data_IF_244794198278
#
_entry.id   IF_244794198278
#
_cell.length_a   1.000
_cell.length_b   1.000
_cell.length_c   1.000
_cell.angle_alpha   90.00
_cell.angle_beta   90.00
_cell.angle_gamma   90.00
#
_symmetry.space_group_name_H-M   'P 1'
#
loop_
_entity.id
_entity.type
_entity.pdbx_description
1 polymer ?
#
# COMPACT_ATOMS: atom_id res chain seq x y z
N UNK A 1 21.70 -0.48 17.42
CA UNK A 1 20.85 0.32 16.55
C UNK A 1 19.45 0.90 17.63
N UNK A 2 20.18 2.23 17.56
CA UNK A 2 18.68 2.93 19.04
C UNK A 2 17.75 3.50 18.36
N UNK A 3 16.49 2.64 18.54
CA UNK A 3 15.48 3.25 17.76
C UNK A 3 14.43 4.19 18.74
N UNK A 4 14.54 5.30 18.71
CA UNK A 4 13.72 6.07 19.37
C UNK A 4 12.69 6.21 18.57
N UNK A 5 11.63 5.54 19.96
CA UNK A 5 9.95 4.89 19.51
C UNK A 5 9.31 5.83 20.24
N UNK A 6 9.65 7.24 20.42
CA UNK A 6 8.88 8.31 20.78
C UNK A 6 8.75 9.42 19.58
N UNK A 7 8.38 9.21 18.21
CA UNK A 7 7.97 9.62 17.07
C UNK A 7 9.36 9.89 16.19
N UNK A 8 10.23 10.01 17.02
CA UNK A 8 11.74 10.59 15.72
C UNK A 8 12.58 9.72 15.40
N UNK A 9 12.97 8.61 14.58
CA UNK A 9 14.13 7.92 14.01
C UNK A 9 14.36 9.18 12.98
N UNK A 10 15.29 9.62 13.49
CA UNK A 10 15.81 10.86 13.46
C UNK A 10 17.24 10.28 12.09
N UNK A 11 17.41 9.12 12.26
CA UNK A 11 19.34 8.67 11.79
C UNK A 11 18.58 7.49 11.74
N UNK A 12 19.01 6.44 10.52
CA UNK A 12 19.52 5.34 10.15
C UNK A 12 20.99 4.79 9.77
N UNK A 13 21.93 4.06 10.68
CA UNK A 13 23.27 4.29 9.87
C UNK A 13 23.31 2.74 9.50
N UNK A 14 23.93 2.93 8.04
CA UNK A 14 24.18 1.80 7.53
C UNK A 14 25.50 1.20 7.29
N UNK A 15 26.13 0.48 7.52
CA UNK A 15 27.43 0.73 7.89
C UNK A 15 28.44 1.51 8.06
N UNK A 16 27.88 1.90 8.96
CA UNK A 16 28.62 3.39 9.91
C UNK A 16 29.16 4.44 8.92
N UNK A 17 28.57 4.25 7.28
CA UNK A 17 29.19 5.71 6.59
C UNK A 17 27.84 6.26 5.67
N UNK A 18 26.61 5.76 5.99
CA UNK A 18 25.54 6.75 5.62
C UNK A 18 24.22 6.64 6.82
N UNK A 19 24.20 7.86 7.04
CA UNK A 19 23.08 8.45 8.02
C UNK A 19 21.92 8.73 6.94
N UNK A 20 21.03 8.05 6.83
CA UNK A 20 19.48 8.56 6.40
C UNK A 20 18.87 9.20 7.45
N UNK A 21 18.52 10.44 7.53
CA UNK A 21 17.61 11.25 8.38
C UNK A 21 16.45 10.89 7.84
N UNK A 22 15.41 10.11 8.55
CA UNK A 22 14.06 10.00 8.63
C UNK A 22 13.54 11.02 9.05
N UNK A 23 13.25 12.31 8.29
CA UNK A 23 12.01 13.33 8.87
C UNK A 23 10.80 12.21 9.19
N UNK A 24 10.29 13.48 10.33
CA UNK A 24 9.10 12.35 10.61
C UNK A 24 8.21 12.05 9.37
N UNK A 25 8.51 10.72 9.04
CA UNK A 25 7.52 9.89 8.10
C UNK A 25 6.20 10.69 8.01
N UNK A 26 5.21 10.75 7.05
CA UNK A 26 4.07 11.33 6.91
C UNK A 26 3.33 9.81 7.18
N UNK A 27 3.94 8.72 6.86
CA UNK A 27 3.60 7.44 7.01
C UNK A 27 3.33 6.64 9.01
N UNK A 28 3.95 7.63 9.99
CA UNK A 28 3.61 7.66 11.21
C UNK A 28 2.51 8.12 11.79
N UNK A 29 1.51 8.91 11.00
CA UNK A 29 -0.12 9.08 11.02
C UNK A 29 -1.24 7.74 10.96
N UNK A 30 -0.28 6.58 10.55
CA UNK A 30 -1.02 5.24 9.95
C UNK A 30 -1.14 4.51 11.63
N UNK A 31 0.31 4.38 12.58
CA UNK A 31 0.59 4.19 13.88
C UNK A 31 -0.69 4.69 14.92
N UNK A 32 -1.03 5.77 14.57
CA UNK A 32 -2.05 6.45 15.66
C UNK A 32 -3.91 6.61 14.57
N UNK A 33 -3.71 5.70 13.78
CA UNK A 33 -5.34 4.97 13.86
C UNK A 33 -5.59 4.12 14.53
N UNK A 34 -6.31 4.52 15.51
CA UNK A 34 -7.24 3.56 16.43
C UNK A 34 -8.46 2.68 15.55
N UNK A 35 -8.05 1.48 15.27
CA UNK A 35 -8.67 0.50 14.26
C UNK A 35 -8.34 -0.78 14.77
N UNK A 36 -9.83 -0.76 15.47
CA UNK A 36 -9.57 -2.61 15.91
C UNK A 36 -9.18 -3.77 15.58
N UNK A 37 -9.93 -3.15 13.87
CA UNK A 37 -9.58 -4.35 12.90
C UNK A 37 -8.26 -4.37 12.42
N UNK A 38 -8.09 -5.47 11.23
CA UNK A 38 -7.02 -5.61 10.68
C UNK A 38 -7.13 -4.78 9.42
N UNK A 39 -6.22 -3.80 8.22
CA UNK A 39 -6.33 -3.30 7.56
C UNK A 39 -4.90 -2.86 7.36
N UNK A 40 -5.13 -3.03 5.69
CA UNK A 40 -4.15 -2.82 4.80
C UNK A 40 -3.94 -1.01 4.53
N UNK A 41 -2.88 -0.14 4.30
CA UNK A 41 -2.71 1.00 4.00
C UNK A 41 -2.17 0.46 2.10
N UNK A 42 -2.42 1.81 1.40
CA UNK A 42 -1.63 2.38 0.66
C UNK A 42 -1.32 2.94 -0.25
N UNK A 43 -0.49 3.34 -1.17
CA UNK A 43 0.00 4.82 -1.34
C UNK A 43 0.37 5.09 -2.82
N UNK A 44 -0.23 5.90 -3.54
CA UNK A 44 -0.19 6.34 -4.86
C UNK A 44 1.12 5.36 -5.54
N UNK A 45 1.35 4.76 -6.22
CA UNK A 45 2.21 4.19 -7.31
C UNK A 45 3.23 4.85 -7.97
N UNK A 46 2.98 7.14 -7.37
CA UNK A 46 3.99 8.06 -8.24
C UNK A 46 4.97 7.78 -6.77
N UNK A 47 4.55 7.74 -5.71
CA UNK A 47 5.34 8.24 -4.19
C UNK A 47 5.65 7.04 -3.89
N UNK A 48 7.28 6.64 -4.61
CA UNK A 48 7.72 5.21 -4.28
C UNK A 48 9.50 5.31 -3.63
N UNK A 49 9.10 6.70 -2.77
CA UNK A 49 9.91 6.71 -1.39
C UNK A 49 9.46 5.69 -0.72
N UNK A 50 8.71 4.99 -0.65
CA UNK A 50 8.31 4.40 1.02
C UNK A 50 8.20 3.12 0.60
N UNK A 51 9.04 2.12 -0.18
CA UNK A 51 8.72 1.08 -0.24
C UNK A 51 9.50 0.66 1.36
N UNK A 52 8.68 -0.63 2.04
CA UNK A 52 8.70 -1.19 3.16
C UNK A 52 8.81 -0.66 4.14
N UNK A 53 8.29 0.48 4.09
CA UNK A 53 8.32 1.20 5.50
C UNK A 53 7.29 1.13 6.47
N UNK A 54 6.27 -0.08 6.13
CA UNK A 54 5.53 -0.95 7.06
C UNK A 54 6.46 -1.25 7.93
N UNK A 55 7.24 -2.34 7.15
CA UNK A 55 7.93 -3.30 8.50
C UNK A 55 9.01 -2.43 9.42
N UNK A 56 8.99 -1.18 8.41
CA UNK A 56 9.94 -0.08 10.35
C UNK A 56 9.16 0.89 11.01
N UNK A 57 7.58 0.96 10.40
CA UNK A 57 6.73 1.89 10.74
C UNK A 57 5.58 1.07 11.50
N UNK A 58 5.57 -0.18 11.58
CA UNK A 58 4.64 -1.10 12.06
C UNK A 58 3.13 -0.78 11.76
N UNK A 59 2.57 -0.78 10.66
CA UNK A 59 1.16 -0.58 9.99
C UNK A 59 1.48 -2.00 8.65
N UNK A 60 0.62 -2.15 8.17
CA UNK A 60 0.06 -3.18 6.97
C UNK A 60 0.38 -2.71 5.40
N UNK A 61 1.05 -2.48 5.35
CA UNK A 61 1.97 -1.41 3.96
C UNK A 61 1.24 -2.84 2.44
N UNK A 62 0.96 -2.29 1.11
CA UNK A 62 0.84 -3.35 0.30
C UNK A 62 1.76 -2.94 -0.74
N UNK A 63 2.87 -1.76 -0.81
CA UNK A 63 4.03 -1.51 -1.16
C UNK A 63 5.44 -2.09 -0.43
N UNK A 64 5.77 -3.60 -1.70
CA UNK A 64 7.37 -3.80 -1.01
C UNK A 64 8.12 -3.64 -2.08
N UNK A 65 9.72 -4.38 -1.64
CA UNK A 65 10.50 -4.42 -1.63
C UNK A 65 11.22 -5.67 -1.34
N UNK A 66 11.13 -6.70 -2.03
CA UNK A 66 11.88 -8.34 -1.58
C UNK A 66 12.80 -8.89 -2.97
N UNK A 67 14.09 -8.78 -2.30
CA UNK A 67 14.55 -9.62 -3.41
C UNK A 67 13.70 -11.18 -3.58
N UNK A 68 13.36 -11.86 -3.24
CA UNK A 68 12.62 -12.93 -3.41
C UNK A 68 10.95 -12.83 -2.82
N UNK A 69 10.34 -12.66 -4.01
CA UNK A 69 8.74 -12.23 -3.87
C UNK A 69 7.96 -13.90 -4.23
N UNK A 70 7.10 -13.96 -3.55
CA UNK A 70 6.13 -14.88 -3.20
C UNK A 70 5.76 -15.37 -5.08
N UNK A 71 5.85 -16.78 -5.93
CA UNK A 71 5.81 -17.14 -7.18
C UNK A 71 3.56 -16.54 -7.15
N UNK A 72 3.08 -16.77 -6.28
CA UNK A 72 1.45 -16.36 -6.09
C UNK A 72 1.21 -15.08 -6.59
N UNK A 73 2.23 -14.11 -5.94
CA UNK A 73 1.99 -12.81 -5.59
C UNK A 73 2.41 -12.14 -7.17
N UNK A 74 3.48 -12.34 -7.74
CA UNK A 74 3.61 -12.27 -9.09
C UNK A 74 2.51 -12.63 -10.26
N UNK A 75 2.21 -13.75 -9.98
CA UNK A 75 1.26 -14.32 -10.84
C UNK A 75 -0.26 -13.59 -10.84
N UNK A 76 -0.25 -13.24 -9.60
CA UNK A 76 -1.70 -12.33 -9.12
C UNK A 76 -1.81 -10.99 -9.82
N UNK A 77 -0.35 -10.53 -9.96
CA UNK A 77 -0.16 -8.73 -11.12
C UNK A 77 -0.17 -9.29 -12.15
N UNK A 78 0.22 -10.30 -12.63
CA UNK A 78 0.14 -11.08 -14.25
C UNK A 78 -0.98 -11.01 -14.40
N UNK A 79 -1.68 -11.89 -14.30
CA UNK A 79 -2.86 -12.15 -14.51
C UNK A 79 -3.72 -10.96 -14.15
N UNK A 80 -3.89 -10.09 -13.68
CA UNK A 80 -4.71 -8.77 -13.70
C UNK A 80 -4.16 -7.61 -14.72
N UNK A 81 -2.98 -7.82 -15.38
CA UNK A 81 -2.43 -6.92 -15.91
C UNK A 81 -2.16 -5.33 -15.44
N UNK A 82 -1.64 -5.81 -13.90
CA UNK A 82 -1.74 -4.72 -12.90
C UNK A 82 -0.04 -4.54 -13.51
N UNK A 83 0.14 -2.77 -13.58
CA UNK A 83 1.30 -1.80 -13.49
C UNK A 83 1.71 -1.80 -12.18
N UNK A 84 1.26 -1.82 -11.00
CA UNK A 84 1.98 -2.31 -9.73
C UNK A 84 2.87 -3.36 -9.81
N UNK A 85 3.50 -4.10 -10.35
CA UNK A 85 4.04 -4.78 -10.43
C UNK A 85 5.72 -4.19 -11.76
N UNK A 86 6.79 -3.53 -11.01
CA UNK A 86 7.53 -3.26 -12.11
C UNK A 86 8.67 -4.23 -12.38
N UNK A 87 8.92 -5.31 -11.38
CA UNK A 87 9.68 -6.54 -11.56
C UNK A 87 9.62 -7.71 -10.54
N UNK A 88 10.47 -8.69 -10.63
CA UNK A 88 9.98 -9.74 -9.69
C UNK A 88 10.13 -9.19 -8.45
N UNK A 89 10.61 -8.15 -7.97
CA UNK A 89 11.31 -7.99 -6.64
C UNK A 89 10.10 -6.80 -6.10
N UNK A 90 9.28 -6.01 -6.76
CA UNK A 90 8.74 -4.84 -6.24
C UNK A 90 7.26 -4.87 -6.75
N UNK A 91 6.26 -4.47 -5.94
CA UNK A 91 4.81 -4.07 -5.91
C UNK A 91 4.41 -2.72 -5.14
N UNK A 92 4.45 -1.96 -6.27
CA UNK A 92 3.66 -0.80 -5.61
C UNK A 92 2.58 -0.54 -5.09
N UNK A 93 1.69 -0.80 -5.86
CA UNK A 93 0.20 -0.71 -5.32
C UNK A 93 -0.85 -1.73 -6.60
N UNK A 94 -2.04 -1.23 -6.18
CA UNK A 94 -3.09 -1.74 -7.37
C UNK A 94 -3.40 -0.85 -8.54
N UNK A 95 -2.84 -0.23 -9.00
CA UNK A 95 -2.89 0.54 -10.21
C UNK A 95 -4.26 1.97 -9.86
N UNK A 96 -4.49 2.11 -8.99
CA UNK A 96 -5.83 2.82 -8.56
C UNK A 96 -7.25 1.68 -8.20
N UNK A 97 -7.31 0.99 -8.79
CA UNK A 97 -8.55 0.16 -9.09
C UNK A 97 -8.64 -0.57 -7.25
N UNK A 98 -10.36 0.41 -7.42
CA UNK A 98 -10.77 0.50 -6.28
C UNK A 98 -11.38 -1.32 -5.74
N UNK A 99 -11.48 -1.76 -6.51
CA UNK A 99 -12.20 -3.20 -6.70
C UNK A 99 -10.67 -4.27 -5.85
N UNK A 100 -9.46 -4.30 -6.59
CA UNK A 100 -7.97 -4.73 -5.81
C UNK A 100 -7.91 -3.95 -4.42
N UNK A 101 -7.81 -2.98 -4.23
CA UNK A 101 -8.13 -2.24 -3.29
C UNK A 101 -8.77 -2.74 -1.51
N UNK A 102 -10.12 -3.06 -2.40
CA UNK A 102 -11.55 -3.67 -1.42
C UNK A 102 -11.04 -4.66 -1.06
N UNK A 103 -10.66 -5.58 -1.92
CA UNK A 103 -10.24 -7.30 -1.88
C UNK A 103 -9.13 -7.35 -1.09
N UNK A 104 -8.15 -6.51 -1.18
CA UNK A 104 -6.91 -6.62 -0.33
C UNK A 104 -7.16 -6.16 1.14
N UNK A 105 -8.16 -5.39 1.39
CA UNK A 105 -8.79 -4.88 2.60
C UNK A 105 -7.87 -3.71 3.07
N UNK A 106 -7.63 -3.11 1.44
CA UNK A 106 -7.13 -1.60 2.00
C UNK A 106 -8.04 -0.61 2.41
N UNK A 107 -7.75 0.34 4.00
CA UNK A 107 -8.90 0.88 4.35
C UNK A 107 -8.44 2.25 4.25
N UNK A 108 -6.91 2.65 4.04
CA UNK A 108 -6.70 3.98 4.03
C UNK A 108 -5.79 3.91 2.79
N UNK A 109 -6.15 5.34 2.34
CA UNK A 109 -5.01 5.51 1.03
C UNK A 109 -4.27 6.82 1.12
N UNK A 110 -3.25 7.01 1.33
CA UNK A 110 -2.43 8.49 1.21
C UNK A 110 -1.91 8.60 -0.05
N UNK A 111 -2.02 10.34 -0.39
CA UNK A 111 -1.36 10.36 -1.45
C UNK A 111 -1.08 12.02 -1.22
N UNK A 112 0.21 12.36 -2.08
CA UNK A 112 0.10 13.61 -1.87
C UNK A 112 -0.49 14.42 -2.79
N UNK A 113 -1.00 15.67 -2.39
CA UNK A 113 -1.87 16.77 -2.73
C UNK A 113 -1.47 17.26 -4.07
N UNK A 114 -0.41 17.18 -4.90
CA UNK A 114 -0.34 17.24 -5.98
C UNK A 114 -0.69 16.16 -7.18
N UNK A 115 -0.97 14.82 -6.70
CA UNK A 115 -1.14 13.69 -7.44
C UNK A 115 -2.10 12.89 -7.00
N UNK A 116 -3.56 13.99 -6.72
CA UNK A 116 -4.86 13.57 -6.33
C UNK A 116 -5.71 13.09 -7.78
N UNK A 117 -5.20 13.68 -8.78
CA UNK A 117 -5.70 12.83 -9.50
C UNK A 117 -5.58 11.15 -10.24
N UNK A 118 -4.61 10.50 -9.29
CA UNK A 118 -4.62 9.60 -9.03
C UNK A 118 -5.57 8.50 -7.66
N UNK A 119 -6.10 9.10 -7.39
CA UNK A 119 -7.23 8.54 -6.11
C UNK A 119 -7.92 7.47 -6.93
N UNK A 120 -8.05 6.04 -6.07
CA UNK A 120 -9.15 5.49 -6.66
C UNK A 120 -10.67 5.85 -6.59
N UNK A 121 -11.83 5.67 -7.03
CA UNK A 121 -13.02 5.93 -6.99
C UNK A 121 -13.21 4.94 -5.41
N UNK A 122 -14.43 5.97 -5.02
CA UNK A 122 -14.94 5.32 -3.64
C UNK A 122 -13.63 5.14 -2.60
N UNK A 123 -13.20 6.72 -2.54
CA UNK A 123 -12.23 6.68 -2.08
C UNK A 123 -13.04 8.51 -0.84
N UNK A 124 -13.56 8.68 0.28
CA UNK A 124 -13.40 9.76 1.03
C UNK A 124 -12.39 10.14 1.70
N UNK A 125 -12.28 11.56 1.82
CA UNK A 125 -11.10 12.37 2.47
C UNK A 125 -11.44 12.16 3.68
N UNK A 126 -10.11 11.76 4.32
CA UNK A 126 -10.21 11.44 6.04
C UNK A 126 -9.97 12.57 6.58
N UNK A 127 -8.52 12.70 6.89
CA UNK A 127 -7.87 13.56 7.02
C UNK A 127 -6.74 14.17 6.09
N UNK A 128 -5.92 15.68 6.42
CA UNK A 128 -4.93 16.15 5.80
C UNK A 128 -3.43 16.10 6.99
N UNK A 129 -2.83 15.18 6.12
CA UNK A 129 -1.54 15.75 6.90
C UNK A 129 -0.16 16.44 6.17
N UNK A 130 0.27 17.14 7.20
CA UNK A 130 1.64 17.75 6.55
C UNK A 130 2.63 17.71 6.97
N UNK A 131 4.24 17.58 6.47
CA UNK A 131 5.43 17.62 6.91
C UNK A 131 5.89 18.75 6.70
N UNK A 132 7.13 18.98 6.53
CA UNK A 132 7.75 19.88 6.01
C UNK A 132 7.94 20.52 4.96
N UNK A 133 8.15 19.55 4.18
CA UNK A 133 8.65 19.48 2.75
C UNK A 133 7.16 19.07 1.65
N UNK A 134 6.12 18.14 2.27
CA UNK A 134 5.24 17.93 1.22
C UNK A 134 3.72 17.92 2.25
N UNK A 135 2.98 17.90 1.54
CA UNK A 135 1.28 18.03 2.00
C UNK A 135 0.90 16.76 1.48
N UNK A 136 0.10 15.61 2.28
CA UNK A 136 -1.06 14.76 2.04
C UNK A 136 -2.21 15.44 2.50
N UNK A 137 -3.06 13.85 1.77
CA UNK A 137 -4.17 13.80 2.27
C UNK A 137 -4.42 12.16 2.86
N UNK A 138 -5.01 11.75 3.56
CA UNK A 138 -5.64 10.62 3.38
C UNK A 138 -7.10 10.40 2.92
N UNK A 139 -7.33 9.39 2.59
CA UNK A 139 -8.80 8.64 2.27
C UNK A 139 -9.10 7.53 3.23
N UNK A 140 -10.12 7.30 3.49
CA UNK A 140 -10.72 6.05 3.57
C UNK A 140 -11.47 5.35 2.41
N UNK A 141 -11.50 4.22 2.48
CA UNK A 141 -12.34 3.30 1.83
C UNK A 141 -13.82 3.37 1.89
N UNK A 142 -14.50 3.71 1.37
CA UNK A 142 -15.87 3.73 1.51
C UNK A 142 -16.64 2.19 1.33
N UNK A 143 -15.77 1.23 0.67
CA UNK A 143 -16.10 -0.25 0.59
C UNK A 143 -15.41 -1.30 1.41
N UNK A 144 -14.61 -1.01 2.41
CA UNK A 144 -13.41 -2.03 2.44
C UNK A 144 -14.11 -3.68 2.70
N UNK A 145 -13.87 -4.00 2.27
CA UNK A 145 -13.84 -5.46 2.56
C UNK A 145 -13.28 -6.24 3.71
N UNK A 146 -13.87 -7.02 4.53
CA UNK A 146 -13.17 -7.16 5.59
C UNK A 146 -11.70 -8.77 4.84
N UNK A 147 -10.76 -8.98 5.99
CA UNK A 147 -9.64 -9.94 5.28
C UNK A 147 -10.19 -11.40 4.83
N UNK A 148 -11.46 -11.55 5.47
CA UNK A 148 -12.11 -13.05 4.97
C UNK A 148 -14.07 -12.75 4.61
N UNK A 149 -13.60 -13.70 3.80
CA UNK A 149 -15.01 -13.00 2.54
C UNK A 149 -15.50 -14.57 1.98
N UNK A 150 -16.83 -14.69 2.04
CA UNK A 150 -17.30 -15.95 0.98
C UNK A 150 -17.58 -15.82 -0.07
N UNK A 151 -17.69 -16.69 -0.90
CA UNK A 151 -18.50 -16.47 -2.07
C UNK A 151 -19.21 -17.73 -2.80
N UNK A 152 -20.57 -17.53 -2.99
CA UNK A 152 -21.45 -17.89 -3.08
C UNK A 152 -21.54 -18.81 -4.50
N UNK A 153 -20.41 -18.52 -5.74
CA UNK A 153 -20.27 -18.98 -6.58
C UNK A 153 -18.50 -18.78 -7.00
N UNK A 154 -18.03 -20.40 -7.92
CA UNK A 154 -16.60 -20.41 -8.52
C UNK A 154 -16.67 -20.52 -10.03
N UNK A 155 -15.73 -20.42 -10.92
CA UNK A 155 -15.35 -20.79 -11.46
C UNK A 155 -14.21 -21.97 -11.40
N UNK A 156 -13.84 -22.93 -12.37
CA UNK A 156 -12.96 -23.59 -12.59
C UNK A 156 -11.52 -22.97 -13.06
N UNK A 157 -10.32 -23.78 -12.91
CA UNK A 157 -9.16 -22.83 -13.27
C UNK A 157 -9.00 -22.49 -14.74
N UNK A 158 -9.74 -23.63 -15.15
CA UNK A 158 -9.80 -23.49 -17.26
C UNK A 158 -10.72 -22.54 -17.38
N UNK A 159 -11.65 -22.07 -16.89
CA UNK A 159 -12.69 -21.28 -17.23
C UNK A 159 -11.95 -19.60 -16.66
N UNK A 160 -10.90 -19.90 -15.39
CA UNK A 160 -10.34 -18.54 -15.13
C UNK A 160 -9.33 -18.13 -16.00
N UNK A 161 -8.30 -18.90 -17.12
CA UNK A 161 -7.58 -18.53 -17.77
C UNK A 161 -7.87 -17.84 -19.14
N UNK A 162 -9.09 -17.93 -19.57
CA UNK A 162 -9.47 -17.73 -20.40
C UNK A 162 -10.20 -16.09 -20.36
N UNK A 163 -10.43 -16.10 -19.16
CA UNK A 163 -11.10 -14.66 -18.91
C UNK A 163 -9.90 -13.00 -19.19
N UNK A 164 -10.19 -12.61 -20.02
CA UNK A 164 -9.63 -11.34 -19.43
C UNK A 164 -8.58 -10.81 -18.63
N UNK A 165 -7.69 -9.82 -18.76
CA UNK A 165 -7.32 -9.10 -16.80
C UNK A 165 -8.47 -8.22 -16.43
N UNK A 166 -9.23 -7.90 -17.11
CA UNK A 166 -10.34 -6.99 -16.88
C UNK A 166 -11.95 -8.23 -15.70
N UNK A 167 -12.00 -9.43 -16.82
CA UNK A 167 -13.07 -10.04 -16.35
C UNK A 167 -12.31 -10.65 -14.92
N UNK A 168 -11.08 -10.88 -14.81
CA UNK A 168 -10.31 -11.98 -13.39
C UNK A 168 -10.79 -10.62 -11.76
N UNK A 169 -10.68 -9.62 -11.79
CA UNK A 169 -10.65 -8.79 -11.58
C UNK A 169 -12.51 -8.56 -10.29
#
# INVERSE_FOLDING_TARGET
>A
MLYDIGGVVDTFMYNGSISVKFERSPYLFFTDISDDNFYRVDTSSADDEFENTGLVLDYNGVSMYNSVINKGMVKYHKDLDSIGISAVHRIYSFDNRTALEALANVRYYMIRKEFTQNLPYGFSKYKDYSTKTNEYTIYKNDYPLSIGYTYDKYIDSEEYEKLSAIEKQ
#
